data_IF_281395609811
#
_entry.id   IF_281395609811
#
_cell.length_a   1.000
_cell.length_b   1.000
_cell.length_c   1.000
_cell.angle_alpha   90.00
_cell.angle_beta   90.00
_cell.angle_gamma   90.00
#
_symmetry.space_group_name_H-M   'P 1'
#
loop_
_entity.id
_entity.type
_entity.pdbx_description
1 polymer ?
#
# COMPACT_ATOMS: atom_id res chain seq x y z
N UNK A 1 -5.65 -15.19 2.50
CA UNK A 1 -6.38 -13.49 3.01
C UNK A 1 -5.57 -12.25 2.76
N UNK A 2 -6.23 -11.32 2.38
CA UNK A 2 -5.14 -10.23 1.95
C UNK A 2 -5.14 -9.48 2.94
N UNK A 3 -3.39 -8.79 2.78
CA UNK A 3 -2.89 -8.30 3.56
C UNK A 3 -3.77 -6.90 3.94
N UNK A 4 -4.51 -6.36 3.50
CA UNK A 4 -4.98 -5.17 3.50
C UNK A 4 -6.49 -5.51 4.85
N UNK A 5 -6.92 -6.75 5.03
CA UNK A 5 -8.01 -6.97 5.86
C UNK A 5 -7.35 -7.78 6.92
N UNK A 6 -5.70 -7.33 7.14
CA UNK A 6 -5.51 -8.08 8.43
C UNK A 6 -5.80 -6.66 9.39
N UNK A 7 -5.96 -6.98 10.72
CA UNK A 7 -5.74 -6.46 11.63
C UNK A 7 -7.02 -5.10 11.76
N UNK A 8 -8.11 -5.16 10.52
CA UNK A 8 -8.61 -3.84 10.84
C UNK A 8 -9.99 -4.43 11.21
N UNK A 9 -11.11 -4.05 11.65
CA UNK A 9 -12.38 -4.33 12.01
C UNK A 9 -12.82 -3.70 10.99
N UNK A 10 -13.92 -4.29 9.70
CA UNK A 10 -14.88 -3.81 8.76
C UNK A 10 -16.00 -4.39 9.11
N UNK A 11 -16.71 -4.59 10.12
CA UNK A 11 -17.85 -4.38 11.01
C UNK A 11 -18.39 -2.91 11.11
N UNK A 12 -19.51 -2.67 10.10
CA UNK A 12 -20.35 -1.66 10.39
C UNK A 12 -19.82 -0.31 9.62
N UNK A 13 -18.83 -0.47 8.88
CA UNK A 13 -18.52 0.52 7.77
C UNK A 13 -19.47 0.60 6.90
N UNK A 14 -19.70 1.98 6.32
CA UNK A 14 -20.21 2.33 4.55
C UNK A 14 -19.17 1.78 3.74
N UNK A 15 -19.86 1.39 2.60
CA UNK A 15 -19.33 1.10 1.53
C UNK A 15 -18.17 1.99 1.10
N UNK A 16 -18.67 3.98 1.31
CA UNK A 16 -17.86 5.38 0.99
C UNK A 16 -16.54 4.78 1.87
N UNK A 17 -16.90 4.40 2.98
CA UNK A 17 -15.10 4.34 4.22
C UNK A 17 -15.04 3.16 3.85
N UNK A 18 -15.10 1.91 3.36
CA UNK A 18 -14.27 1.19 3.06
C UNK A 18 -13.36 1.51 1.50
N UNK A 19 -14.26 2.20 0.74
CA UNK A 19 -13.37 2.77 -0.64
C UNK A 19 -12.34 3.28 0.01
N UNK A 20 -12.42 4.89 1.05
CA UNK A 20 -11.25 5.37 1.13
C UNK A 20 -9.95 4.54 1.86
N UNK A 21 -10.49 4.03 2.93
CA UNK A 21 -9.59 3.10 3.90
C UNK A 21 -8.60 2.34 2.40
N UNK A 22 -9.22 1.46 1.72
CA UNK A 22 -8.79 0.59 0.38
C UNK A 22 -7.97 1.93 -0.54
N UNK A 23 -8.44 2.78 -0.57
CA UNK A 23 -7.86 3.59 -1.53
C UNK A 23 -6.16 4.41 -0.53
N UNK A 24 -6.24 4.66 0.87
CA UNK A 24 -5.45 4.74 1.54
C UNK A 24 -4.27 3.96 1.80
N UNK A 25 -4.62 2.64 2.16
CA UNK A 25 -3.81 1.69 1.80
C UNK A 25 -3.10 1.25 1.07
N UNK A 26 -3.73 1.57 -0.25
CA UNK A 26 -2.77 0.89 -1.67
C UNK A 26 -1.85 2.37 -1.87
N UNK A 27 -2.32 3.74 -1.44
CA UNK A 27 -1.02 4.58 -1.78
C UNK A 27 -0.05 4.36 -0.85
N UNK A 28 -0.45 4.15 0.52
CA UNK A 28 0.89 3.90 1.78
C UNK A 28 1.14 2.56 1.53
N UNK A 29 1.06 1.87 0.74
CA UNK A 29 1.71 0.42 0.39
C UNK A 29 2.60 0.73 -0.61
N UNK A 30 2.63 1.34 -1.76
CA UNK A 30 2.82 1.77 -3.02
C UNK A 30 4.46 2.61 -2.41
N UNK A 31 3.89 3.68 -1.62
CA UNK A 31 5.02 4.74 -1.75
C UNK A 31 5.60 4.74 -0.15
N UNK A 32 4.76 4.17 0.79
CA UNK A 32 5.86 4.40 2.56
C UNK A 32 5.99 2.76 2.86
N UNK A 33 5.24 1.85 2.51
CA UNK A 33 5.40 0.56 3.25
C UNK A 33 6.81 -0.12 2.73
N UNK A 34 7.82 -0.28 3.51
CA UNK A 34 8.85 -0.62 3.32
C UNK A 34 9.12 -2.45 3.92
N UNK A 35 10.11 -3.10 2.32
CA UNK A 35 10.02 -4.55 2.35
C UNK A 35 11.06 -4.71 2.66
N UNK A 36 11.29 -6.05 3.01
CA UNK A 36 12.83 -6.77 3.42
C UNK A 36 13.28 -7.17 1.83
N UNK A 37 12.05 -7.74 1.37
CA UNK A 37 12.18 -8.33 0.11
C UNK A 37 13.11 -7.87 -0.73
N UNK A 38 12.38 -6.03 -0.42
CA UNK A 38 12.51 -4.69 -1.89
C UNK A 38 13.97 -4.34 -1.15
N UNK A 39 14.92 -4.85 -0.32
CA UNK A 39 16.14 -4.63 0.17
C UNK A 39 15.49 -3.45 1.01
N UNK A 40 14.93 -3.24 2.28
CA UNK A 40 14.15 -2.54 3.13
C UNK A 40 13.48 -1.25 2.11
N UNK A 41 13.31 -0.97 0.87
CA UNK A 41 12.26 0.20 0.40
C UNK A 41 11.02 0.31 0.30
N UNK A 42 10.74 0.91 -0.07
CA UNK A 42 9.21 0.92 -0.51
C UNK A 42 8.96 0.51 -1.97
N UNK A 43 8.08 0.07 -2.58
CA UNK A 43 7.47 -0.39 -3.66
C UNK A 43 7.91 1.02 -5.07
N UNK A 44 7.36 1.63 -4.29
CA UNK A 44 8.09 3.13 -5.37
C UNK A 44 9.47 3.26 -5.93
N UNK A 45 10.10 3.42 -4.65
CA UNK A 45 11.16 3.63 -4.59
C UNK A 45 12.17 2.37 -5.65
N UNK A 46 11.18 1.14 -5.10
CA UNK A 46 12.25 -0.38 -5.91
C UNK A 46 11.77 -0.42 -7.51
N UNK A 47 10.63 0.46 -7.92
CA UNK A 47 10.32 0.60 -9.23
C UNK A 47 11.21 1.68 -9.86
N UNK A 48 11.68 2.54 -9.23
CA UNK A 48 12.35 3.58 -9.93
C UNK A 48 13.46 3.51 -9.94
N UNK A 49 13.88 2.71 -8.70
CA UNK A 49 15.15 2.11 -9.12
C UNK A 49 15.65 0.78 -9.83
N UNK A 50 14.41 0.50 -10.84
CA UNK A 50 14.51 -0.46 -11.71
C UNK A 50 14.09 0.41 -13.35
N UNK A 51 14.25 1.61 -13.17
CA UNK A 51 13.28 2.93 -14.36
C UNK A 51 12.24 2.31 -14.62
N UNK A 52 11.24 1.83 -13.82
CA UNK A 52 9.64 1.44 -14.39
C UNK A 52 8.85 2.42 -13.52
N UNK A 53 9.64 3.36 -12.75
CA UNK A 53 8.36 4.24 -12.52
C UNK A 53 8.96 5.84 -12.44
N UNK A 54 8.32 6.97 -13.01
CA UNK A 54 9.37 8.00 -13.00
C UNK A 54 9.76 8.54 -10.92
N UNK A 55 11.32 9.06 -10.86
CA UNK A 55 11.44 9.59 -10.07
C UNK A 55 10.44 10.71 -9.67
N UNK A 56 10.08 10.41 -8.49
CA UNK A 56 9.17 11.89 -7.98
C UNK A 56 9.69 12.46 -6.80
#
# INVERSE_FOLDING_TARGET
ETEVFRKHKWGGVTLKELEERINRYIVWYNTTMRKRSLKGVSPMEFRQSLGLALAA
#
